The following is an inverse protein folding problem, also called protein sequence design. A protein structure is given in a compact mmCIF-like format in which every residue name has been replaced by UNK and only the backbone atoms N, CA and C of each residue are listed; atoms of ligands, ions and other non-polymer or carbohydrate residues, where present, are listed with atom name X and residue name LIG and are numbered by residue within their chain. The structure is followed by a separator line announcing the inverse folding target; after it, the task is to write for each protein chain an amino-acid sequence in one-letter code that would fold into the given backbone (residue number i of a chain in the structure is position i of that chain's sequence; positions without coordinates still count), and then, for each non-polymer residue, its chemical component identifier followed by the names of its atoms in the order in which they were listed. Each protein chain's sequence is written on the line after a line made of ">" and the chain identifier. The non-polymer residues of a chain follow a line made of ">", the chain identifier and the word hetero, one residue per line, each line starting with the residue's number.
data_IF_609328523943
#
_entry.id   IF_609328523943
#
_cell.length_a   1.000
_cell.length_b   1.000
_cell.length_c   1.000
_cell.angle_alpha   90.00
_cell.angle_beta   90.00
_cell.angle_gamma   90.00
#
_symmetry.space_group_name_H-M   'P 1'
#
loop_
_entity.id
_entity.type
_entity.pdbx_description
1 polymer ?
#
# COMPACT_ATOMS: atom_id res chain seq x y z
N UNK A 1 -9.49 -67.36 -10.10
CA UNK A 1 -11.04 -66.60 -9.33
C UNK A 1 -10.90 -65.54 -8.33
N UNK A 2 -10.73 -64.83 -8.48
CA UNK A 2 -10.97 -64.15 -7.74
C UNK A 2 -12.31 -63.32 -6.83
N UNK A 3 -11.82 -63.94 -5.73
CA UNK A 3 -13.78 -63.54 -4.81
C UNK A 3 -14.19 -62.60 -4.84
N UNK A 4 -15.41 -62.39 -5.17
CA UNK A 4 -16.14 -61.04 -5.51
C UNK A 4 -15.96 -60.10 -3.93
N UNK A 5 -16.06 -60.86 -3.10
CA UNK A 5 -16.18 -59.95 -1.90
C UNK A 5 -14.63 -58.97 -1.78
N UNK A 6 -13.28 -59.74 -2.28
CA UNK A 6 -12.42 -58.71 -2.45
C UNK A 6 -12.10 -57.82 -3.65
N UNK A 7 -13.05 -57.79 -4.43
CA UNK A 7 -13.18 -56.94 -5.06
C UNK A 7 -14.41 -55.94 -4.83
N UNK A 8 -15.00 -55.67 -4.11
CA UNK A 8 -16.04 -54.74 -3.40
C UNK A 8 -14.90 -53.90 -2.18
N UNK A 9 -14.27 -55.04 -1.57
CA UNK A 9 -13.33 -54.24 -0.82
C UNK A 9 -12.40 -52.99 -0.93
N UNK A 10 -11.77 -53.67 -2.54
CA UNK A 10 -10.89 -52.45 -3.02
C UNK A 10 -11.23 -51.63 -3.84
N UNK A 11 -13.00 -51.46 -3.98
CA UNK A 11 -13.41 -50.64 -4.94
C UNK A 11 -14.46 -49.55 -3.64
N UNK A 12 -14.63 -50.20 -2.68
CA UNK A 12 -14.54 -49.64 -1.22
C UNK A 12 -13.26 -48.53 -1.03
N UNK A 13 -12.15 -49.03 -1.04
CA UNK A 13 -10.85 -47.87 -0.39
C UNK A 13 -10.69 -46.96 -1.26
N UNK A 14 -10.74 -47.40 -3.01
CA UNK A 14 -10.64 -46.61 -3.47
C UNK A 14 -11.41 -45.34 -3.45
N UNK A 15 -12.94 -45.23 -3.43
CA UNK A 15 -14.05 -44.29 -3.22
C UNK A 15 -13.44 -43.17 -1.97
N UNK A 16 -12.51 -43.18 -1.04
CA UNK A 16 -12.68 -42.93 0.17
C UNK A 16 -10.95 -41.75 -0.54
N UNK A 17 -10.16 -41.83 -1.28
CA UNK A 17 -9.38 -41.27 -1.67
C UNK A 17 -9.72 -40.43 -2.17
N UNK A 18 -10.57 -39.64 -3.06
CA UNK A 18 -11.33 -38.52 -4.04
C UNK A 18 -11.77 -37.39 -2.52
N UNK A 19 -11.35 -37.18 -1.26
CA UNK A 19 -11.78 -36.22 -0.82
C UNK A 19 -10.57 -35.51 -0.53
N UNK A 20 -9.65 -35.27 -1.86
CA UNK A 20 -8.07 -34.43 -1.59
C UNK A 20 -8.76 -32.95 -1.49
N UNK A 21 -9.61 -32.05 -0.47
CA UNK A 21 -9.34 -30.92 -0.24
C UNK A 21 -8.69 -30.30 -1.75
N UNK A 22 -10.15 -29.78 -1.79
CA UNK A 22 -9.72 -28.10 -2.35
C UNK A 22 -9.19 -27.07 -1.42
N UNK A 23 -8.14 -26.62 -1.62
CA UNK A 23 -7.80 -25.61 -0.77
C UNK A 23 -8.96 -24.19 -1.63
N UNK A 24 -9.82 -23.93 -1.03
CA UNK A 24 -10.46 -22.87 -1.20
C UNK A 24 -9.09 -21.49 -1.61
N UNK A 25 -8.82 -21.49 -2.81
CA UNK A 25 -8.02 -20.05 -3.11
C UNK A 25 -9.61 -19.36 -2.74
N UNK A 26 -8.53 -17.97 -1.96
CA UNK A 26 -9.33 -17.07 -1.39
C UNK A 26 -9.36 -16.23 -2.62
N UNK A 27 -11.21 -15.77 -2.83
CA UNK A 27 -11.74 -15.22 -4.00
C UNK A 27 -10.69 -13.49 -3.90
N UNK A 28 -10.87 -13.10 -4.67
CA UNK A 28 -10.08 -11.44 -5.04
C UNK A 28 -11.47 -10.69 -4.21
N UNK A 29 -12.82 -11.02 -4.44
CA UNK A 29 -13.61 -10.50 -3.04
C UNK A 29 -12.72 -10.50 -1.63
N UNK A 30 -12.88 -11.67 -1.28
CA UNK A 30 -12.28 -12.02 0.24
C UNK A 30 -10.95 -11.28 0.19
N UNK A 31 -9.89 -10.62 -0.41
CA UNK A 31 -8.70 -10.10 -0.23
C UNK A 31 -8.88 -8.80 0.23
N UNK A 32 -10.18 -7.84 -1.03
CA UNK A 32 -10.32 -7.30 -0.99
C UNK A 32 -10.93 -6.52 0.38
N UNK A 33 -11.66 -7.56 1.16
CA UNK A 33 -12.19 -7.60 2.22
C UNK A 33 -11.28 -7.64 3.01
N UNK A 34 -10.66 -8.46 3.42
CA UNK A 34 -9.27 -8.52 4.52
C UNK A 34 -8.59 -7.43 4.20
N UNK A 35 -8.49 -6.86 3.21
CA UNK A 35 -7.87 -5.04 2.81
C UNK A 35 -8.11 -3.74 3.47
N UNK A 36 -9.57 -4.06 3.04
CA UNK A 36 -10.27 -3.07 3.82
C UNK A 36 -10.29 -3.39 5.69
N UNK A 37 -10.65 -4.31 6.14
CA UNK A 37 -10.92 -4.75 7.21
C UNK A 37 -9.33 -4.16 8.41
N UNK A 38 -8.20 -4.64 7.51
CA UNK A 38 -6.81 -4.25 7.97
C UNK A 38 -6.69 -2.41 7.70
N UNK A 39 -7.25 -2.39 7.28
CA UNK A 39 -6.76 -0.49 6.72
C UNK A 39 -7.88 0.26 7.86
N UNK A 40 -9.53 -0.35 7.87
CA UNK A 40 -9.64 0.44 8.77
C UNK A 40 -9.46 -0.21 10.11
N UNK A 41 -9.31 -0.96 10.82
CA UNK A 41 -8.18 -1.42 12.00
C UNK A 41 -7.28 -0.53 12.25
N UNK A 42 -6.29 0.23 11.12
CA UNK A 42 -5.56 0.70 11.58
C UNK A 42 -5.91 2.14 12.03
N UNK A 43 -7.08 2.84 10.80
CA UNK A 43 -7.76 4.16 11.13
C UNK A 43 -8.69 4.62 12.35
N UNK A 44 -8.90 2.93 12.78
CA UNK A 44 -9.76 3.15 13.97
C UNK A 44 -8.85 3.94 14.91
N UNK A 45 -7.62 3.83 14.70
CA UNK A 45 -6.73 3.70 15.60
C UNK A 45 -6.24 5.50 15.87
N UNK A 46 -6.21 6.27 14.65
CA UNK A 46 -5.79 7.72 14.37
C UNK A 46 -7.03 8.53 14.04
N UNK A 47 -6.61 9.93 14.29
CA UNK A 47 -7.36 11.35 13.46
C UNK A 47 -8.09 11.11 12.59
N UNK A 48 -8.83 10.93 12.06
CA UNK A 48 -9.18 10.76 10.36
C UNK A 48 -10.46 12.13 10.21
N UNK A 49 -9.91 12.86 8.66
CA UNK A 49 -10.61 13.86 8.10
C UNK A 49 -10.39 13.43 6.62
N UNK A 50 -11.94 13.23 6.55
CA UNK A 50 -12.70 12.58 5.33
C UNK A 50 -12.73 13.15 3.86
N UNK A 51 -11.65 14.54 4.21
CA UNK A 51 -11.65 15.58 3.26
C UNK A 51 -10.53 16.39 2.89
N UNK A 52 -10.10 16.66 1.67
CA UNK A 52 -9.03 17.42 2.06
C UNK A 52 -9.23 18.98 2.38
N UNK A 53 -8.60 19.72 3.58
CA UNK A 53 -8.51 21.07 3.75
C UNK A 53 -9.38 21.86 2.16
N UNK A 54 -10.47 23.09 2.66
CA UNK A 54 -10.56 23.77 0.98
C UNK A 54 -9.57 24.76 1.07
N UNK A 55 -8.70 25.11 1.75
CA UNK A 55 -7.41 25.71 1.66
C UNK A 55 -6.23 25.52 1.46
N UNK A 56 -6.32 24.11 1.66
CA UNK A 56 -5.21 23.35 1.14
C UNK A 56 -4.18 23.39 2.44
N UNK A 57 -4.67 23.99 3.58
CA UNK A 57 -3.50 23.97 4.72
C UNK A 57 -3.92 22.85 5.45
N UNK A 58 -3.03 21.79 5.94
CA UNK A 58 -2.94 20.97 6.61
C UNK A 58 -2.32 20.87 8.17
N UNK A 59 -2.85 20.22 8.96
CA UNK A 59 -2.07 20.41 10.25
C UNK A 59 -1.06 19.02 9.95
N UNK A 60 0.21 19.96 10.86
CA UNK A 60 1.49 18.84 10.43
C UNK A 60 2.04 18.50 12.17
N UNK A 61 2.95 17.52 11.56
CA UNK A 61 3.56 16.70 12.81
C UNK A 61 2.65 15.56 13.09
N UNK A 62 3.28 14.77 14.40
CA UNK A 62 2.84 13.48 14.43
C UNK A 62 1.91 13.18 14.91
N UNK A 63 1.24 14.27 15.27
CA UNK A 63 -0.55 14.51 15.55
C UNK A 63 -1.43 14.87 14.96
N UNK A 64 -1.46 14.97 13.99
CA UNK A 64 -1.88 15.58 12.78
C UNK A 64 -2.49 14.34 12.17
N UNK A 65 -3.70 14.76 11.59
CA UNK A 65 -5.01 13.26 11.18
C UNK A 65 -4.66 12.89 10.04
N UNK A 66 -4.75 11.93 9.61
CA UNK A 66 -4.96 11.40 8.04
C UNK A 66 -6.13 11.22 7.52
N UNK A 67 -5.72 12.46 6.71
CA UNK A 67 -6.92 12.73 5.41
C UNK A 67 -7.26 12.08 5.02
N UNK A 68 -8.11 12.14 4.26
CA UNK A 68 -8.67 11.16 3.02
C UNK A 68 -7.80 11.83 1.61
N UNK A 69 -7.46 11.66 0.41
CA UNK A 69 -6.89 12.37 -0.18
C UNK A 69 -7.17 11.90 -1.34
N UNK A 70 -7.76 11.28 -1.80
CA UNK A 70 -8.76 10.56 -3.12
C UNK A 70 -9.89 10.25 -2.98
N UNK A 71 -10.93 10.63 -4.03
CA UNK A 71 -12.32 10.39 -3.83
C UNK A 71 -13.07 9.05 -3.11
N UNK A 72 -12.19 7.99 -3.43
CA UNK A 72 -12.63 6.41 -3.30
C UNK A 72 -11.85 6.18 -1.82
N UNK A 73 -11.17 6.63 -1.11
CA UNK A 73 -10.66 6.63 -0.01
C UNK A 73 -9.41 5.25 -0.27
N UNK A 74 -8.78 5.40 -0.99
CA UNK A 74 -7.57 4.56 -1.31
C UNK A 74 -6.33 4.62 -0.76
N UNK A 75 -6.39 6.82 -0.72
CA UNK A 75 -5.00 7.37 0.12
C UNK A 75 -5.33 7.65 1.10
N UNK A 76 -4.88 7.79 2.45
CA UNK A 76 -5.00 8.50 3.52
C UNK A 76 -2.91 9.41 3.38
N UNK A 77 -3.37 10.42 3.74
CA UNK A 77 -2.22 11.22 4.09
C UNK A 77 -1.80 12.16 5.85
N UNK A 78 -0.85 11.46 6.20
CA UNK A 78 -1.11 12.28 7.59
C UNK A 78 0.60 13.33 7.29
N UNK A 79 0.53 14.41 7.40
CA UNK A 79 1.24 15.47 6.99
C UNK A 79 2.59 16.18 8.15
N UNK A 80 3.46 15.38 7.90
CA UNK A 80 4.93 15.21 9.08
C UNK A 80 5.63 16.98 8.70
N UNK A 81 6.17 17.04 7.61
CA UNK A 81 6.43 18.11 6.61
C UNK A 81 5.75 18.51 5.47
N UNK A 82 5.49 19.43 5.22
CA UNK A 82 4.84 20.38 4.17
C UNK A 82 5.52 20.76 2.80
N UNK A 83 6.83 20.65 2.79
CA UNK A 83 7.61 21.78 1.82
C UNK A 83 7.02 23.56 1.47
N UNK A 84 7.24 23.57 0.63
CA UNK A 84 7.25 25.20 0.61
C UNK A 84 6.52 25.34 -1.04
N UNK A 85 5.02 24.60 -0.50
CA UNK A 85 4.00 24.50 -1.76
C UNK A 85 3.91 25.69 -2.74
N UNK A 86 4.59 26.73 -2.07
CA UNK A 86 4.27 28.20 -3.18
C UNK A 86 5.28 28.05 -4.35
N UNK A 87 6.01 27.52 -3.76
CA UNK A 87 7.84 27.96 -5.31
C UNK A 87 8.19 26.95 -5.07
N UNK A 88 7.94 25.56 -4.45
CA UNK A 88 8.75 24.06 -4.54
C UNK A 88 7.73 22.89 -4.90
N UNK A 89 6.53 22.96 -5.98
CA UNK A 89 6.08 22.82 -6.65
C UNK A 89 6.55 21.38 -7.44
N UNK A 90 6.21 20.10 -7.34
CA UNK A 90 6.47 19.12 -8.52
C UNK A 90 5.98 19.40 -9.72
N UNK A 91 6.62 19.31 -10.86
CA UNK A 91 5.90 19.75 -12.26
C UNK A 91 5.85 18.38 -12.94
N UNK A 92 5.30 18.63 -13.72
CA UNK A 92 5.28 16.94 -14.53
C UNK A 92 5.74 16.86 -15.34
N UNK A 93 6.33 15.55 -15.27
CA UNK A 93 7.58 14.54 -16.14
C UNK A 93 8.74 15.15 -14.92
N UNK A 94 8.92 15.80 -14.09
CA UNK A 94 9.88 16.39 -13.52
C UNK A 94 10.57 15.32 -12.38
N UNK A 95 11.71 14.30 -12.50
CA UNK A 95 12.28 13.53 -11.72
C UNK A 95 12.51 13.90 -10.34
N UNK A 96 11.47 13.59 -8.85
CA UNK A 96 11.14 13.38 -7.79
C UNK A 96 12.13 11.97 -6.73
N UNK A 97 13.08 12.40 -6.19
CA UNK A 97 13.74 11.52 -5.45
C UNK A 97 12.80 11.15 -4.22
N UNK A 98 13.03 10.18 -3.66
CA UNK A 98 11.85 9.71 -2.31
C UNK A 98 12.47 8.21 -1.44
N UNK A 99 12.71 8.21 -0.47
CA UNK A 99 13.32 7.38 0.59
C UNK A 99 12.01 7.05 1.05
N UNK A 100 11.61 6.01 2.10
CA UNK A 100 10.72 5.42 2.36
C UNK A 100 10.63 4.19 3.31
N UNK A 101 10.24 3.97 4.18
CA UNK A 101 10.01 2.71 4.84
C UNK A 101 8.17 2.58 5.09
N UNK A 102 8.14 1.40 4.82
CA UNK A 102 6.83 0.52 4.59
C UNK A 102 6.65 -0.42 5.04
N UNK A 103 5.18 -0.78 5.83
CA UNK A 103 4.45 -1.86 6.81
C UNK A 103 3.45 -2.53 6.15
N UNK A 104 3.83 -3.49 6.09
CA UNK A 104 1.72 -4.32 5.75
C UNK A 104 1.17 -4.49 6.75
N UNK A 105 -0.12 -3.66 6.16
CA UNK A 105 -1.40 -3.67 7.27
C UNK A 105 -1.66 -4.61 7.52
N UNK A 106 -1.92 -5.66 6.49
CA UNK A 106 -2.90 -6.78 6.67
C UNK A 106 -1.56 -7.88 7.87
N UNK A 107 -0.73 -8.12 7.77
CA UNK A 107 0.48 -8.64 8.12
C UNK A 107 0.73 -8.19 9.69
N UNK A 108 0.46 -6.95 10.01
CA UNK A 108 0.16 -5.85 11.36
C UNK A 108 -1.44 -6.89 11.93
N UNK A 109 -2.38 -6.42 10.98
CA UNK A 109 -3.60 -6.49 11.46
C UNK A 109 -3.87 -7.86 11.82
N UNK A 110 -2.93 -8.62 11.46
CA UNK A 110 -3.26 -10.53 11.61
C UNK A 110 -2.34 -11.30 12.71
N UNK A 111 -1.15 -9.96 12.94
CA UNK A 111 -0.11 -10.60 13.58
C UNK A 111 0.58 -9.88 14.88
N UNK A 112 -0.22 -8.76 14.42
CA UNK A 112 0.14 -7.31 15.78
C UNK A 112 2.21 -6.90 15.45
N UNK A 113 2.36 -7.27 14.36
CA UNK A 113 3.26 -6.82 14.04
C UNK A 113 3.91 -5.97 13.19
N UNK A 114 4.63 -5.25 13.38
CA UNK A 114 5.02 -3.77 12.45
C UNK A 114 6.56 -4.43 11.86
N UNK A 115 6.87 -5.03 10.69
CA UNK A 115 7.80 -5.17 9.66
C UNK A 115 8.22 -4.25 8.94
N UNK A 116 8.75 -3.49 9.37
CA UNK A 116 9.27 -2.53 8.04
C UNK A 116 10.09 -3.14 6.96
N UNK A 117 10.17 -1.95 5.66
CA UNK A 117 10.94 -2.79 4.81
C UNK A 117 11.15 -1.57 3.75
N UNK A 118 12.34 -0.95 3.15
CA UNK A 118 12.22 0.11 2.71
C UNK A 118 13.90 0.76 2.39
N UNK A 119 14.02 1.91 2.08
CA UNK A 119 15.53 2.38 1.86
C UNK A 119 15.71 3.97 3.06
N UNK A 120 14.77 4.08 3.56
CA UNK A 120 14.88 5.07 4.61
C UNK A 120 16.22 5.85 5.16
N UNK A 121 16.25 4.37 6.18
CA UNK A 121 17.60 4.05 7.20
C UNK A 121 18.69 3.60 6.18
N UNK A 122 18.59 2.97 5.20
CA UNK A 122 19.93 3.01 4.29
C UNK A 122 20.61 3.72 3.80
N UNK A 123 21.53 4.23 4.34
CA UNK A 123 22.56 5.96 3.40
C UNK A 123 23.46 5.15 2.14
N UNK A 124 24.06 3.85 2.07
CA UNK A 124 24.12 3.54 1.22
C UNK A 124 23.67 2.71 -0.39
N UNK A 125 22.21 2.93 0.21
CA UNK A 125 21.41 2.29 -0.90
C UNK A 125 20.83 3.85 -1.51
N UNK A 126 21.20 3.41 -3.06
CA UNK A 126 20.35 4.83 -3.64
C UNK A 126 19.11 4.94 -3.35
N UNK A 127 19.05 6.85 -3.46
CA UNK A 127 17.23 7.16 -3.22
C UNK A 127 16.44 6.33 -4.59
N UNK A 128 15.30 6.04 -4.78
CA UNK A 128 13.77 5.62 -5.23
C UNK A 128 13.88 7.04 -5.74
N UNK A 129 13.32 7.14 -7.21
CA UNK A 129 12.68 8.18 -7.95
C UNK A 129 11.75 7.56 -8.96
N UNK A 130 10.90 8.56 -9.55
CA UNK A 130 9.55 8.76 -10.37
C UNK A 130 9.48 9.68 -11.19
N UNK A 131 9.47 9.68 -12.25
CA UNK A 131 9.33 11.17 -13.02
C UNK A 131 7.02 11.88 -12.52
N UNK A 132 7.50 12.89 -11.86
CA UNK A 132 6.21 12.79 -11.54
C UNK A 132 4.90 12.74 -12.69
N UNK A 133 3.79 12.78 -12.49
CA UNK A 133 2.71 12.34 -13.26
C UNK A 133 2.90 11.98 -14.61
N UNK A 134 3.63 11.10 -14.63
CA UNK A 134 4.06 10.39 -15.82
C UNK A 134 3.99 8.76 -16.01
N UNK A 135 2.42 8.52 -16.03
CA UNK A 135 2.33 6.85 -15.59
C UNK A 135 2.79 6.32 -17.20
N UNK A 136 2.93 6.70 -17.86
CA UNK A 136 4.09 5.72 -19.43
C UNK A 136 4.83 4.66 -19.17
N UNK A 137 5.87 5.78 -17.97
CA UNK A 137 7.23 5.31 -17.80
C UNK A 137 7.18 4.30 -16.60
N UNK A 138 7.63 3.18 -16.93
CA UNK A 138 7.55 2.03 -15.79
C UNK A 138 8.46 2.59 -14.36
N UNK A 139 9.33 3.75 -14.84
CA UNK A 139 9.70 4.21 -13.67
C UNK A 139 8.99 4.61 -12.38
N UNK A 140 7.79 5.15 -13.15
CA UNK A 140 6.87 5.86 -12.23
C UNK A 140 5.79 4.94 -11.98
N UNK A 141 5.12 4.24 -13.53
CA UNK A 141 4.19 3.50 -13.12
C UNK A 141 4.00 2.05 -11.61
N UNK A 142 5.48 1.87 -11.75
CA UNK A 142 5.62 0.71 -11.09
C UNK A 142 5.58 0.93 -9.11
N UNK A 143 5.54 2.30 -8.92
CA UNK A 143 5.23 2.45 -7.63
C UNK A 143 3.78 3.26 -7.35
N UNK A 144 2.80 2.81 -7.96
CA UNK A 144 1.77 3.09 -8.08
C UNK A 144 1.52 4.82 -8.03
N UNK A 145 0.03 5.18 -7.92
CA UNK A 145 -0.52 6.49 -8.02
C UNK A 145 -0.25 6.98 -6.71
N UNK A 146 -1.11 6.59 -5.52
CA UNK A 146 -0.79 6.57 -4.30
C UNK A 146 0.33 7.21 -3.63
N UNK A 147 1.81 6.77 -4.12
CA UNK A 147 2.74 7.62 -3.36
C UNK A 147 3.01 8.88 -4.07
N UNK A 148 2.78 9.37 -5.29
CA UNK A 148 2.89 10.48 -5.84
C UNK A 148 1.71 11.57 -5.79
N UNK A 149 0.84 10.86 -5.31
CA UNK A 149 -0.57 12.19 -4.80
C UNK A 149 -0.49 12.87 -3.81
N UNK A 150 0.67 12.54 -2.93
CA UNK A 150 0.74 13.86 -1.54
C UNK A 150 1.01 15.08 -2.55
N UNK A 151 2.27 15.22 -3.37
CA UNK A 151 2.86 15.98 -4.25
C UNK A 151 1.50 17.24 -5.28
N UNK A 152 0.67 16.80 -5.44
CA UNK A 152 -0.66 17.38 -5.51
C UNK A 152 -0.82 18.62 -5.19
N UNK A 153 -0.87 18.51 -3.49
CA UNK A 153 -1.03 19.55 -2.02
C UNK A 153 0.08 19.47 -1.59
N UNK A 154 0.97 19.60 -1.80
CA UNK A 154 2.51 19.50 -1.12
C UNK A 154 3.76 20.26 -1.88
N UNK A 155 4.16 20.61 -1.08
CA UNK A 155 5.96 20.97 -1.71
C UNK A 155 6.88 19.73 -1.90
N UNK A 156 8.00 19.72 -2.68
CA UNK A 156 8.96 18.64 -3.15
C UNK A 156 9.26 18.38 -1.80
N UNK A 157 9.75 19.08 -0.53
CA UNK A 157 10.58 18.58 0.56
C UNK A 157 9.76 18.55 1.49
N UNK A 158 8.52 17.24 1.43
CA UNK A 158 7.71 17.24 2.39
C UNK A 158 7.89 15.76 2.81
N UNK A 159 7.10 15.87 3.98
CA UNK A 159 7.56 14.16 4.59
C UNK A 159 5.78 13.85 4.96
N UNK A 160 5.70 12.69 4.76
CA UNK A 160 4.49 12.22 5.27
C UNK A 160 4.45 10.57 5.49
N UNK A 161 3.46 10.31 6.28
CA UNK A 161 3.02 9.00 6.61
C UNK A 161 1.47 9.14 5.60
N UNK A 162 1.45 7.44 5.27
CA UNK A 162 0.48 7.57 3.77
C UNK A 162 -0.42 6.07 4.39
N UNK A 163 -1.15 5.70 4.11
CA UNK A 163 -1.92 4.68 3.99
C UNK A 163 -2.53 4.28 2.63
N UNK A 164 -1.88 3.40 1.72
CA UNK A 164 -1.85 3.68 0.50
C UNK A 164 -2.98 1.89 0.28
N UNK A 165 -4.17 1.94 -0.27
CA UNK A 165 -4.46 0.29 -0.71
C UNK A 165 -4.16 0.18 -2.13
N UNK A 166 -4.16 -1.28 -1.96
CA UNK A 166 -3.46 -2.13 -2.95
C UNK A 166 -3.61 -1.27 -4.45
N UNK A 167 -4.96 -0.40 -5.09
CA UNK A 167 -5.43 -0.47 -5.99
C UNK A 167 -4.61 0.79 -6.65
N UNK A 168 -4.00 1.49 -5.51
CA UNK A 168 -3.21 2.28 -5.50
C UNK A 168 -1.58 2.40 -5.07
N UNK A 169 -1.39 1.30 -4.96
CA UNK A 169 -0.08 0.67 -4.75
C UNK A 169 0.70 0.21 -5.68
N UNK A 170 1.97 -0.36 -5.17
CA UNK A 170 2.59 -0.81 -6.18
C UNK A 170 2.13 -1.92 -7.03
N UNK A 171 2.64 -1.87 -7.80
CA UNK A 171 2.07 -2.94 -9.41
C UNK A 171 2.19 -4.43 -8.22
N UNK A 172 3.39 -5.14 -7.19
CA UNK A 172 2.96 -6.16 -6.55
C UNK A 172 1.89 -6.00 -5.40
N UNK A 173 1.93 -4.94 -5.23
CA UNK A 173 1.09 -5.00 -4.02
C UNK A 173 -0.93 -4.87 -4.89
N UNK A 174 -0.84 -4.09 -5.87
CA UNK A 174 -2.02 -4.42 -6.90
C UNK A 174 -2.34 -5.98 -7.04
N UNK A 175 -1.34 -6.88 -7.19
CA UNK A 175 -1.63 -8.17 -7.67
C UNK A 175 -1.59 -9.23 -6.27
N UNK A 176 -1.41 -8.99 -5.17
CA UNK A 176 -1.15 -9.31 -3.65
C UNK A 176 -2.49 -8.84 -2.84
N UNK A 177 -3.40 -8.04 -3.44
CA UNK A 177 -4.45 -7.11 -2.48
C UNK A 177 -3.82 -6.71 -1.03
N UNK A 178 -3.20 -5.84 -1.08
CA UNK A 178 -2.10 -5.66 0.36
C UNK A 178 -2.04 -4.00 0.62
N UNK A 179 -3.34 -3.31 1.32
CA UNK A 179 -2.48 -2.48 1.80
C UNK A 179 -1.36 -2.23 2.80
N UNK A 180 -0.56 -0.82 2.80
CA UNK A 180 0.44 -0.70 3.65
C UNK A 180 0.61 0.88 3.96
N UNK A 181 1.48 0.68 5.03
CA UNK A 181 1.23 2.24 5.63
C UNK A 181 3.02 2.24 5.44
N UNK A 182 3.10 3.42 4.62
CA UNK A 182 4.31 4.04 4.32
C UNK A 182 4.76 5.19 5.31
N UNK A 183 5.90 5.23 5.06
CA UNK A 183 6.27 6.67 5.66
C UNK A 183 7.21 7.17 4.17
N UNK A 184 7.30 8.65 3.86
CA UNK A 184 8.00 9.02 2.59
C UNK A 184 8.17 10.18 3.00
N UNK A 185 9.54 10.59 2.61
CA UNK A 185 10.29 11.67 2.39
C UNK A 185 10.72 12.09 0.59
N UNK A 186 10.11 13.13 0.17
CA UNK A 186 10.35 13.40 -0.97
C UNK A 186 11.04 14.67 -1.13
N UNK A 187 12.36 14.97 -2.29
CA UNK A 187 13.30 15.63 -2.08
C UNK A 187 14.07 15.77 -4.11
N UNK A 188 13.76 16.71 -4.22
CA UNK A 188 15.18 16.68 -5.73
C UNK A 188 16.36 16.34 -5.54
N UNK A 189 17.54 15.78 -6.13
CA UNK A 189 18.74 14.94 -6.06
C UNK A 189 19.28 16.71 -6.08
N UNK A 190 19.96 17.04 -4.95
CA UNK A 190 20.68 17.99 -4.50
C UNK A 190 22.28 17.45 -5.22
N UNK A 191 22.75 17.77 -6.65
CA UNK A 191 24.22 17.74 -6.81
C UNK A 191 25.43 18.41 -6.11
#
# INVERSE_FOLDING_TARGET
>A
MIKSRNLLMLVALLSTLSMTSCKDSESYADLLNKERQATNAYLANCRVVNEVPKDTVFEIGSDAPYYRIDPEGNVYMQVLKAGDRKTDKAKTSEKIYFRYMRYNLYYWYTYNEMIGSGNENDMNAAPTYFQYNNYTLTVSSQWGYGIQLPLTFLGVDSEVNLIIKSQYGWASEISNVQPYLYHVRYFRNQI
#
